data_IF_042327814320
#
_entry.id   IF_042327814320
#
_cell.length_a   1.000
_cell.length_b   1.000
_cell.length_c   1.000
_cell.angle_alpha   90.00
_cell.angle_beta   90.00
_cell.angle_gamma   90.00
#
_symmetry.space_group_name_H-M   'P 1'
#
loop_
_entity.id
_entity.type
_entity.pdbx_description
1 polymer ?
#
# COMPACT_ATOMS: atom_id res chain seq x y z
N UNK A 1 -20.83 5.68 30.76
CA UNK A 1 -19.90 6.41 29.86
C UNK A 1 -18.69 5.55 29.69
N UNK A 2 -18.43 4.37 29.69
CA UNK A 2 -17.19 3.90 28.89
C UNK A 2 -15.88 4.19 28.38
N UNK A 3 -15.04 5.22 28.35
CA UNK A 3 -13.89 5.35 27.47
C UNK A 3 -13.03 4.22 27.64
N UNK A 4 -12.90 3.41 26.60
CA UNK A 4 -12.12 2.20 26.55
C UNK A 4 -10.47 2.66 25.99
N UNK A 5 -9.56 2.58 26.78
CA UNK A 5 -7.81 3.02 26.66
C UNK A 5 -7.88 2.26 24.70
N UNK A 6 -7.27 2.91 23.99
CA UNK A 6 -6.27 2.43 22.73
C UNK A 6 -5.27 1.46 23.16
N UNK A 7 -4.78 0.76 23.33
CA UNK A 7 -3.39 -0.04 22.59
C UNK A 7 -2.13 0.36 22.37
N UNK A 8 -1.34 0.60 22.57
CA UNK A 8 -0.16 1.14 21.28
C UNK A 8 0.63 0.09 20.92
N UNK A 9 0.26 -0.13 19.57
CA UNK A 9 1.41 -1.00 19.48
C UNK A 9 1.67 -0.35 17.91
N UNK A 10 3.25 -0.41 17.70
CA UNK A 10 3.94 0.45 17.15
C UNK A 10 3.62 1.96 17.15
N UNK A 11 4.43 2.79 17.47
CA UNK A 11 4.56 4.36 17.52
C UNK A 11 3.34 5.14 16.34
N UNK A 12 2.64 5.31 16.52
CA UNK A 12 1.80 7.10 15.56
C UNK A 12 0.79 6.21 14.29
N UNK A 13 0.67 4.82 14.40
CA UNK A 13 -0.10 4.47 13.93
C UNK A 13 -1.86 3.96 14.13
N UNK A 14 -2.70 5.04 14.42
CA UNK A 14 -4.14 4.86 14.94
C UNK A 14 -4.91 4.13 13.98
N UNK A 15 -5.29 3.50 14.45
CA UNK A 15 -6.28 2.04 13.54
C UNK A 15 -7.68 2.84 14.02
N UNK A 16 -8.74 2.76 12.78
CA UNK A 16 -9.60 3.06 13.12
C UNK A 16 -10.64 2.00 13.00
N UNK A 17 -11.03 1.16 13.86
CA UNK A 17 -12.11 0.20 13.21
C UNK A 17 -11.58 -0.98 12.58
N UNK A 18 -12.03 -2.36 12.75
CA UNK A 18 -11.82 -3.46 13.36
C UNK A 18 -11.67 -4.22 11.37
N UNK A 19 -11.34 -3.61 10.73
CA UNK A 19 -11.62 -3.83 9.24
C UNK A 19 -9.93 -3.76 9.08
N UNK A 20 -8.78 -3.47 9.76
CA UNK A 20 -7.73 -3.77 9.38
C UNK A 20 -6.74 -5.17 9.86
N UNK A 21 -6.51 -5.89 8.70
CA UNK A 21 -5.73 -7.15 9.23
C UNK A 21 -4.09 -6.83 8.92
N UNK A 22 -3.20 -6.41 9.92
CA UNK A 22 -1.78 -6.16 9.80
C UNK A 22 -1.12 -7.72 9.47
N UNK A 23 -2.07 -8.53 10.01
CA UNK A 23 -0.82 -9.90 9.48
C UNK A 23 -0.73 -10.62 7.84
N UNK A 24 -2.04 -9.70 7.71
CA UNK A 24 -2.35 -10.18 5.55
C UNK A 24 -2.36 -8.63 5.00
N UNK A 25 -2.22 -8.12 5.57
CA UNK A 25 -2.35 -6.57 4.74
C UNK A 25 -3.66 -6.07 4.00
N UNK A 26 -4.38 -7.01 4.51
CA UNK A 26 -6.07 -6.77 4.13
C UNK A 26 -7.24 -5.63 4.88
N UNK A 27 -7.64 -4.83 4.11
CA UNK A 27 -9.02 -3.95 4.82
C UNK A 27 -9.91 -4.57 4.45
N UNK A 28 -11.04 -5.40 5.37
CA UNK A 28 -12.28 -5.73 5.39
C UNK A 28 -13.02 -4.53 5.22
N UNK A 29 -14.05 -3.91 4.18
CA UNK A 29 -15.16 -3.05 3.93
C UNK A 29 -16.00 -4.03 5.06
N UNK A 30 -16.71 -3.08 6.35
CA UNK A 30 -17.30 -3.42 7.59
C UNK A 30 -19.21 -3.12 6.50
N UNK A 31 -19.14 -2.39 6.09
CA UNK A 31 -20.44 -1.86 5.47
C UNK A 31 -19.97 -1.53 3.88
N UNK A 32 -21.00 -1.40 2.99
CA UNK A 32 -20.93 -0.70 1.52
C UNK A 32 -20.86 0.84 1.21
N UNK A 33 -20.13 0.94 0.33
CA UNK A 33 -19.66 2.68 0.31
C UNK A 33 -18.21 2.92 -0.24
N UNK A 34 -18.34 3.67 -0.51
CA UNK A 34 -16.84 4.50 -0.99
C UNK A 34 -15.83 5.01 0.58
N UNK A 35 -15.00 4.20 0.06
CA UNK A 35 -13.27 4.87 0.84
C UNK A 35 -12.39 5.14 0.33
N UNK A 36 -12.01 5.82 0.81
CA UNK A 36 -10.82 6.77 0.56
C UNK A 36 -9.62 6.06 1.16
N UNK A 37 -8.44 5.64 0.31
CA UNK A 37 -7.56 4.63 0.75
C UNK A 37 -6.78 5.53 0.18
N UNK A 38 -5.29 5.62 1.32
CA UNK A 38 -4.04 6.28 1.14
C UNK A 38 -2.49 5.15 1.54
N UNK A 39 -1.96 5.04 0.63
CA UNK A 39 -0.90 3.90 1.10
C UNK A 39 0.18 4.28 0.92
N UNK A 40 1.80 4.93 1.74
CA UNK A 40 2.62 5.52 1.77
C UNK A 40 3.99 4.35 1.83
N UNK A 41 4.49 4.05 0.95
CA UNK A 41 5.31 2.90 0.85
C UNK A 41 6.88 3.71 0.94
N UNK A 42 7.61 3.38 2.00
CA UNK A 42 9.06 3.46 2.20
C UNK A 42 9.62 2.22 1.98
N UNK A 43 10.68 2.30 0.06
CA UNK A 43 11.26 1.19 -0.14
C UNK A 43 12.78 1.67 -0.33
N UNK A 44 13.45 0.82 -0.15
CA UNK A 44 14.73 0.54 -0.14
C UNK A 44 15.23 -0.28 -1.22
N UNK A 45 16.01 0.18 -2.38
CA UNK A 45 16.35 -0.89 -3.55
C UNK A 45 17.91 -0.55 -3.26
N UNK A 46 18.28 -1.91 -3.17
CA UNK A 46 19.00 -2.56 -2.78
C UNK A 46 19.89 -3.29 -4.70
N UNK A 47 20.45 -2.40 -5.13
CA UNK A 47 20.65 -2.71 -6.44
C UNK A 47 22.09 -3.22 -6.55
N UNK A 48 22.30 -4.79 -6.72
CA UNK A 48 23.62 -5.41 -7.23
C UNK A 48 24.87 -4.98 -7.89
N UNK A 49 25.62 -4.40 -7.47
CA UNK A 49 27.03 -3.87 -8.97
C UNK A 49 27.08 -4.66 -9.94
N UNK A 50 26.34 -4.76 -10.75
CA UNK A 50 26.43 -5.34 -12.41
C UNK A 50 27.09 -4.47 -13.17
N UNK A 51 28.47 -4.51 -13.54
CA UNK A 51 28.99 -4.31 -14.54
C UNK A 51 28.46 -4.31 -15.89
N UNK A 52 28.10 -3.27 -16.66
CA UNK A 52 27.70 -3.62 -18.09
C UNK A 52 26.11 -3.56 -18.69
N UNK A 53 25.06 -3.36 -17.74
CA UNK A 53 23.90 -3.58 -18.65
C UNK A 53 23.44 -1.99 -18.46
N UNK A 54 22.91 -1.70 -19.78
CA UNK A 54 21.95 -0.36 -19.78
C UNK A 54 20.84 -0.80 -19.29
N UNK A 55 20.85 0.01 -18.11
CA UNK A 55 19.34 -0.21 -17.65
C UNK A 55 18.38 0.34 -18.19
N UNK A 56 17.69 -0.48 -19.08
CA UNK A 56 15.92 -0.55 -19.12
C UNK A 56 15.20 0.07 -18.07
N UNK A 57 14.81 1.78 -18.14
CA UNK A 57 14.10 2.10 -16.63
C UNK A 57 13.27 1.34 -16.17
N UNK A 58 13.70 0.63 -14.88
CA UNK A 58 12.88 0.04 -13.94
C UNK A 58 11.91 1.12 -13.26
N UNK A 59 10.89 0.22 -12.71
CA UNK A 59 9.86 1.21 -12.58
C UNK A 59 9.03 0.21 -11.50
N UNK A 60 8.67 0.92 -10.74
CA UNK A 60 7.80 0.37 -9.70
C UNK A 60 6.20 0.76 -9.19
N UNK A 61 5.73 -0.22 -9.49
CA UNK A 61 4.23 -0.01 -9.55
C UNK A 61 3.70 -0.53 -8.37
N UNK A 62 2.75 0.84 -7.52
CA UNK A 62 1.75 0.10 -6.47
C UNK A 62 0.25 0.04 -6.72
N UNK A 63 -0.21 -0.40 -6.40
CA UNK A 63 -1.55 -0.86 -6.68
C UNK A 63 -2.84 -1.43 -5.10
N UNK A 64 -3.74 -0.73 -4.87
CA UNK A 64 -4.49 -0.87 -4.23
C UNK A 64 -5.55 -1.90 -4.97
N UNK A 65 -6.16 -3.24 -5.00
CA UNK A 65 -6.66 -3.79 -5.50
C UNK A 65 -8.17 -4.12 -4.73
N UNK A 66 -9.44 -4.36 -4.83
CA UNK A 66 -10.18 -4.67 -4.33
C UNK A 66 -10.78 -6.54 -4.78
N UNK A 67 -10.55 -7.48 -3.97
CA UNK A 67 -10.23 -8.70 -4.14
C UNK A 67 -9.10 -9.17 -4.33
N UNK A 68 -8.13 -8.85 -4.33
CA UNK A 68 -7.24 -9.33 -5.41
C UNK A 68 -7.39 -8.81 -6.83
N UNK A 69 -8.28 -8.15 -6.65
CA UNK A 69 -8.51 -8.57 -8.59
C UNK A 69 -8.03 -6.68 -9.18
N UNK A 70 -6.50 -6.61 -9.76
CA UNK A 70 -6.24 -5.62 -10.08
C UNK A 70 -6.31 -5.15 -11.35
N UNK A 71 -7.56 -5.23 -11.74
CA UNK A 71 -7.68 -5.25 -13.69
C UNK A 71 -9.50 -4.55 -13.55
N UNK A 72 -9.68 -4.15 -14.63
CA UNK A 72 -11.20 -3.18 -14.93
C UNK A 72 -11.45 -2.13 -13.75
N UNK A 73 -10.95 -1.11 -13.64
CA UNK A 73 -11.36 0.29 -12.67
C UNK A 73 -11.44 -0.35 -11.24
N UNK A 74 -11.33 -1.25 -10.82
CA UNK A 74 -11.34 -1.64 -9.38
C UNK A 74 -9.77 -1.51 -8.63
N UNK A 75 -9.43 -0.81 -9.03
CA UNK A 75 -7.63 -0.53 -8.30
C UNK A 75 -7.42 0.90 -8.46
N UNK A 76 -6.21 1.15 -7.46
CA UNK A 76 -5.61 2.60 -7.50
C UNK A 76 -4.51 2.46 -7.63
N UNK A 77 -3.66 3.30 -8.42
CA UNK A 77 -2.28 2.81 -8.82
C UNK A 77 -0.96 4.30 -9.05
N UNK A 78 -0.19 3.94 -8.96
CA UNK A 78 1.28 4.98 -9.11
C UNK A 78 1.86 3.86 -9.40
N UNK A 79 2.77 4.40 -10.53
CA UNK A 79 4.26 4.06 -11.07
C UNK A 79 4.97 5.40 -10.77
N UNK A 80 6.39 4.94 -9.95
CA UNK A 80 7.42 5.06 -9.91
C UNK A 80 8.65 5.52 -10.79
N UNK A 81 9.41 5.65 -11.27
CA UNK A 81 10.77 5.16 -11.85
C UNK A 81 11.59 4.91 -10.45
N UNK A 82 12.38 4.44 -10.54
CA UNK A 82 13.64 3.42 -9.91
C UNK A 82 15.15 3.96 -10.29
N UNK A 83 15.57 5.31 -9.71
CA UNK A 83 16.49 5.63 -9.75
C UNK A 83 17.85 4.68 -9.29
N UNK A 84 18.78 4.77 -9.99
CA UNK A 84 20.13 3.93 -9.58
C UNK A 84 20.90 4.26 -8.34
N UNK A 85 20.59 3.79 -7.29
CA UNK A 85 21.53 4.15 -6.06
C UNK A 85 20.44 3.59 -4.43
N UNK A 86 21.22 3.10 -3.88
CA UNK A 86 20.54 2.49 -2.36
C UNK A 86 19.64 3.50 -1.41
N UNK A 87 19.34 4.67 -1.42
CA UNK A 87 18.50 5.95 -1.15
C UNK A 87 16.94 5.07 -0.80
N UNK A 88 16.56 5.67 0.01
CA UNK A 88 15.01 5.44 0.48
C UNK A 88 14.17 6.30 -0.40
N UNK A 89 13.62 5.41 -1.31
CA UNK A 89 12.63 5.94 -2.04
C UNK A 89 11.05 5.88 -1.46
N UNK A 90 10.19 6.63 -1.50
CA UNK A 90 8.87 6.92 -0.86
C UNK A 90 7.75 6.82 -2.09
N UNK A 91 6.88 5.85 -2.39
CA UNK A 91 5.92 6.40 -2.89
C UNK A 91 4.04 6.13 -2.27
N UNK A 92 3.80 6.64 -2.96
CA UNK A 92 2.34 7.14 -2.55
C UNK A 92 1.24 6.67 -3.41
N UNK A 93 0.41 6.15 -3.05
CA UNK A 93 -1.22 5.85 -3.52
C UNK A 93 -2.10 6.40 -2.95
N UNK A 94 -2.87 7.19 -3.50
CA UNK A 94 -3.82 7.87 -2.67
C UNK A 94 -5.31 7.95 -3.49
N UNK A 95 -6.58 7.70 -3.10
CA UNK A 95 -7.61 7.70 -4.17
C UNK A 95 -8.88 6.93 -3.12
N UNK A 96 -10.39 7.04 -4.63
CA UNK A 96 -11.46 6.39 -3.91
C UNK A 96 -11.83 5.16 -4.50
N UNK A 97 -12.41 3.81 -3.88
CA UNK A 97 -13.24 3.04 -4.01
C UNK A 97 -13.88 2.28 -3.38
N UNK A 98 -14.80 2.01 -4.42
CA UNK A 98 -16.41 1.40 -4.08
C UNK A 98 -16.18 0.27 -3.51
N UNK A 99 -16.31 -0.37 -1.83
CA UNK A 99 -16.11 -1.53 -1.47
C UNK A 99 -17.74 -2.01 -1.27
N UNK A 100 -18.15 -3.35 -1.31
CA UNK A 100 -19.30 -4.18 -0.38
C UNK A 100 -18.91 -4.34 0.74
N UNK A 101 -19.86 -4.31 1.35
CA UNK A 101 -19.91 -5.10 2.93
C UNK A 101 -19.02 -6.63 2.62
N UNK A 102 -17.96 -6.72 3.52
CA UNK A 102 -16.86 -8.24 3.31
C UNK A 102 -16.12 -8.21 2.34
N UNK A 103 -16.29 -7.19 1.22
CA UNK A 103 -14.83 -7.25 0.41
C UNK A 103 -13.87 -6.35 1.16
N UNK A 104 -12.84 -7.09 0.68
CA UNK A 104 -11.14 -6.36 0.96
C UNK A 104 -10.74 -5.71 -0.33
N UNK A 105 -9.58 -4.60 0.37
CA UNK A 105 -8.89 -4.19 -0.29
C UNK A 105 -7.28 -4.83 0.02
N UNK A 106 -6.34 -4.77 -0.62
CA UNK A 106 -4.83 -5.08 -0.41
C UNK A 106 -4.08 -4.26 -1.26
N UNK A 107 -2.48 -3.88 -0.60
CA UNK A 107 -1.95 -3.40 -1.46
C UNK A 107 -0.99 -4.32 -2.23
N UNK A 108 -0.29 -4.12 -3.32
CA UNK A 108 0.27 -4.96 -4.12
C UNK A 108 1.43 -4.06 -4.52
N UNK A 109 2.41 -4.71 -4.54
CA UNK A 109 3.50 -3.71 -5.14
C UNK A 109 4.49 -4.94 -6.09
N UNK A 110 4.40 -4.55 -8.00
CA UNK A 110 4.74 -5.18 -9.15
C UNK A 110 6.19 -4.18 -9.14
N UNK A 111 7.38 -5.17 -9.28
CA UNK A 111 8.66 -4.80 -9.08
C UNK A 111 9.72 -5.18 -10.73
N UNK A 112 9.24 -4.46 -11.17
CA UNK A 112 10.59 -4.54 -12.82
C UNK A 112 11.29 -4.04 -13.30
N UNK A 113 12.29 -4.26 -11.74
CA UNK A 113 13.69 -3.60 -11.63
C UNK A 113 14.46 -4.99 -11.74
N UNK A 114 13.95 -6.38 -11.55
CA UNK A 114 15.07 -7.32 -11.32
C UNK A 114 15.69 -7.43 -10.21
N UNK A 115 16.10 -6.94 -9.32
CA UNK A 115 16.31 -7.13 -7.91
C UNK A 115 15.24 -7.02 -7.22
N UNK A 116 15.75 -7.19 -5.97
CA UNK A 116 14.96 -7.18 -4.35
C UNK A 116 14.50 -5.65 -4.19
N UNK A 117 13.69 -5.53 -3.57
CA UNK A 117 13.70 -4.73 -2.22
C UNK A 117 12.91 -4.35 -1.28
N UNK A 118 12.96 -3.99 -0.40
CA UNK A 118 12.73 -3.78 1.24
C UNK A 118 11.90 -2.64 1.35
N UNK A 119 10.30 -3.15 1.77
CA UNK A 119 9.58 -2.14 2.35
C UNK A 119 10.20 -1.82 3.72
N UNK A 120 10.08 -1.04 4.14
CA UNK A 120 10.70 -0.66 5.24
C UNK A 120 9.40 -0.24 6.66
N UNK A 121 10.07 -0.36 8.00
CA UNK A 121 9.19 0.02 8.85
C UNK A 121 9.45 1.68 9.21
N UNK A 122 7.69 1.69 8.89
CA UNK A 122 7.58 3.33 8.44
C UNK A 122 6.69 3.51 7.23
N UNK A 123 6.01 2.41 6.91
CA UNK A 123 5.58 2.58 6.09
C UNK A 123 4.19 2.25 6.46
N UNK A 124 3.18 3.19 5.29
CA UNK A 124 1.45 3.17 6.13
C UNK A 124 0.31 2.93 5.62
N UNK A 125 -0.86 2.59 5.48
CA UNK A 125 -1.98 2.14 4.90
C UNK A 125 -3.35 2.24 5.81
N UNK A 126 -3.95 3.41 5.00
CA UNK A 126 -5.43 3.77 5.70
C UNK A 126 -6.32 3.42 4.76
N UNK A 127 -7.74 3.50 4.98
CA UNK A 127 -8.77 3.36 4.80
C UNK A 127 -9.58 4.40 5.48
N UNK A 128 -10.55 4.97 4.85
CA UNK A 128 -11.84 6.15 5.41
C UNK A 128 -13.04 6.15 4.65
N UNK A 129 -13.94 5.51 5.41
CA UNK A 129 -15.55 5.98 4.70
C UNK A 129 -15.75 7.07 4.33
N UNK A 130 -15.74 7.38 3.49
CA UNK A 130 -16.54 9.09 3.20
C UNK A 130 -18.33 9.43 3.07
N UNK A 131 -18.69 8.20 2.80
CA UNK A 131 -20.28 8.00 2.17
C UNK A 131 -20.27 6.90 1.76
N UNK A 132 -21.69 6.44 1.99
CA UNK A 132 -22.80 5.07 1.82
C UNK A 132 -23.70 5.62 0.52
#
# INVERSE_FOLDING_TARGET
SSHSLSQPEREGMFHRGPGLNLSSGQYTAPIAGYYTFTTTLHIVHREPRRKGQGRRGSHLRVLICVQSCCQHNSNLQTVSRLESSGDLFTITVTGTLYLQAGQYASVFVDNTAGSPLTVQSGSDFSAILLGV
#
